data_IF_448226212478
#
_entry.id   IF_448226212478
#
_cell.length_a   1.000
_cell.length_b   1.000
_cell.length_c   1.000
_cell.angle_alpha   90.00
_cell.angle_beta   90.00
_cell.angle_gamma   90.00
#
_symmetry.space_group_name_H-M   'P 1'
#
loop_
_entity.id
_entity.type
_entity.pdbx_description
1 polymer ?
#
# COMPACT_ATOMS: atom_id res chain seq x y z
N UNK A 1 6.23 -12.09 44.28
CA UNK A 1 5.28 -12.90 43.29
C UNK A 1 4.17 -11.87 42.67
N UNK A 2 3.72 -11.23 43.41
CA UNK A 2 2.70 -10.35 42.97
C UNK A 2 3.02 -9.18 41.76
N UNK A 3 4.13 -8.47 42.03
CA UNK A 3 4.84 -7.51 41.47
C UNK A 3 5.66 -8.08 39.82
N UNK A 4 6.04 -9.74 39.63
CA UNK A 4 5.83 -10.01 38.32
C UNK A 4 5.20 -10.67 37.80
N UNK A 5 4.15 -11.07 38.41
CA UNK A 5 3.12 -11.34 37.69
C UNK A 5 2.69 -10.08 36.92
N UNK A 6 2.44 -8.85 37.44
CA UNK A 6 1.78 -7.65 36.93
C UNK A 6 2.83 -7.21 36.09
N UNK A 7 4.09 -7.18 35.89
CA UNK A 7 5.07 -6.91 35.22
C UNK A 7 4.69 -8.00 34.04
N UNK A 8 4.84 -9.04 33.97
CA UNK A 8 4.25 -10.23 32.74
C UNK A 8 3.65 -9.58 31.95
N UNK A 9 2.47 -9.79 32.84
CA UNK A 9 0.85 -9.03 32.08
C UNK A 9 0.53 -7.70 31.71
N UNK A 10 1.75 -6.80 31.98
CA UNK A 10 1.72 -5.55 31.01
C UNK A 10 2.80 -5.77 29.59
N UNK A 11 3.71 -6.54 29.84
CA UNK A 11 4.15 -7.16 28.93
C UNK A 11 3.58 -7.94 27.72
N UNK A 12 2.95 -8.83 28.22
CA UNK A 12 2.02 -10.15 27.64
C UNK A 12 0.66 -8.94 26.40
N UNK A 13 0.22 -7.99 27.51
CA UNK A 13 -0.90 -7.22 26.75
C UNK A 13 -0.19 -6.13 25.83
N UNK A 14 0.91 -5.45 26.21
CA UNK A 14 1.41 -4.48 25.01
C UNK A 14 2.20 -5.32 23.90
N UNK A 15 2.29 -6.80 23.90
CA UNK A 15 3.01 -6.98 22.79
C UNK A 15 1.65 -7.86 21.71
N UNK A 16 0.70 -7.64 22.50
CA UNK A 16 -1.12 -8.24 21.27
C UNK A 16 -1.41 -6.94 21.28
N UNK A 17 -1.28 -5.54 21.65
CA UNK A 17 -1.74 -4.55 20.89
C UNK A 17 -0.79 -4.26 19.87
N UNK A 18 0.53 -4.36 19.73
CA UNK A 18 1.17 -4.49 18.40
C UNK A 18 1.36 -5.06 17.25
N UNK A 19 0.84 -6.40 17.33
CA UNK A 19 -0.31 -7.40 16.59
C UNK A 19 -1.34 -6.85 15.92
N UNK A 20 -2.17 -6.48 16.36
CA UNK A 20 -3.73 -6.32 16.37
C UNK A 20 -3.04 -4.76 15.00
N UNK A 21 -2.55 -3.72 15.55
CA UNK A 21 -2.41 -2.83 14.79
C UNK A 21 -2.00 -3.28 12.96
N UNK A 22 -1.21 -3.94 12.89
CA UNK A 22 -0.25 -4.73 11.63
C UNK A 22 -1.43 -5.42 10.94
N UNK A 23 -2.35 -5.98 11.74
CA UNK A 23 -3.23 -6.56 10.49
C UNK A 23 -4.39 -5.68 10.39
N UNK A 24 -4.94 -5.07 11.02
CA UNK A 24 -5.96 -4.00 10.76
C UNK A 24 -5.68 -2.99 9.61
N UNK A 25 -4.53 -2.68 9.60
CA UNK A 25 -3.97 -1.80 8.60
C UNK A 25 -3.61 -2.67 6.92
N UNK A 26 -3.11 -3.99 7.75
CA UNK A 26 -3.40 -4.71 6.24
C UNK A 26 -4.82 -4.63 5.42
N UNK A 27 -5.84 -5.03 6.17
CA UNK A 27 -6.87 -5.00 5.81
C UNK A 27 -7.61 -3.98 5.25
N UNK A 28 -7.32 -2.88 5.67
CA UNK A 28 -7.68 -1.47 5.42
C UNK A 28 -7.27 -1.28 4.03
N UNK A 29 -5.50 -1.09 4.18
CA UNK A 29 -5.24 -1.05 2.77
C UNK A 29 -5.82 -2.07 1.64
N UNK A 30 -5.82 -3.20 1.87
CA UNK A 30 -6.43 -4.33 1.25
C UNK A 30 -7.60 -3.52 0.47
N UNK A 31 -9.06 -3.90 1.30
CA UNK A 31 -10.05 -2.84 1.34
C UNK A 31 -9.72 -1.57 0.04
N UNK A 32 -9.08 -0.37 0.72
CA UNK A 32 -9.17 0.84 -0.16
C UNK A 32 -8.86 0.60 -1.28
N UNK A 33 -7.27 -0.49 -2.01
CA UNK A 33 -6.72 -1.11 -3.17
C UNK A 33 -7.95 -1.08 -3.89
N UNK A 34 -8.81 -2.77 -3.28
CA UNK A 34 -9.70 -3.28 -4.16
C UNK A 34 -10.96 -2.47 -4.15
N UNK A 35 -11.30 -1.18 -3.59
CA UNK A 35 -12.10 -0.24 -4.33
C UNK A 35 -12.06 0.14 -5.06
N UNK A 36 -10.97 1.22 -4.72
CA UNK A 36 -10.05 2.12 -6.30
C UNK A 36 -10.16 1.25 -7.12
N UNK A 37 -9.80 -0.22 -7.46
CA UNK A 37 -9.42 -1.34 -8.57
C UNK A 37 -11.00 -1.48 -9.20
N UNK A 38 -12.02 -1.57 -8.33
CA UNK A 38 -13.71 -1.69 -8.74
C UNK A 38 -14.18 -0.76 -9.22
N UNK A 39 -13.54 0.70 -8.91
CA UNK A 39 -14.09 1.88 -9.20
C UNK A 39 -13.53 2.43 -10.55
N UNK A 40 -12.13 1.69 -10.87
CA UNK A 40 -11.83 2.11 -11.98
C UNK A 40 -12.47 1.16 -13.20
N UNK A 41 -12.13 -0.16 -12.64
CA UNK A 41 -12.76 -1.72 -13.69
C UNK A 41 -14.59 -0.98 -14.29
N UNK A 42 -14.93 0.08 -12.63
CA UNK A 42 -16.51 0.32 -13.17
C UNK A 42 -16.69 1.67 -14.41
N UNK A 43 -15.23 2.13 -14.84
CA UNK A 43 -15.18 3.20 -15.88
C UNK A 43 -14.75 4.21 -15.23
N UNK A 44 -14.59 4.25 -13.69
CA UNK A 44 -13.87 5.66 -13.12
C UNK A 44 -12.24 6.03 -13.66
N UNK A 45 -12.13 7.23 -13.76
CA UNK A 45 -10.38 7.81 -13.84
C UNK A 45 -9.49 7.65 -13.26
N UNK A 46 -8.26 7.49 -13.06
CA UNK A 46 -7.15 7.18 -12.00
C UNK A 46 -7.15 8.70 -11.76
N UNK A 47 -7.24 9.71 -12.30
CA UNK A 47 -7.39 11.05 -11.72
C UNK A 47 -8.34 11.54 -10.68
N UNK A 48 -9.31 10.34 -10.63
CA UNK A 48 -10.76 11.19 -9.79
C UNK A 48 -10.49 10.07 -8.12
N UNK A 49 -8.69 10.10 -8.16
CA UNK A 49 -8.19 9.20 -6.99
C UNK A 49 -7.38 10.09 -6.48
N UNK A 50 -7.02 11.38 -6.85
CA UNK A 50 -6.17 12.21 -6.87
C UNK A 50 -5.57 12.36 -5.27
N UNK A 51 -7.20 12.68 -4.20
CA UNK A 51 -7.11 12.90 -2.64
C UNK A 51 -6.78 11.64 -2.10
N UNK A 52 -6.69 10.22 -2.51
CA UNK A 52 -6.77 9.33 -1.86
C UNK A 52 -4.74 9.11 -1.98
N UNK A 53 -3.85 9.76 -2.73
CA UNK A 53 -2.49 10.33 -2.68
C UNK A 53 -2.71 11.01 -1.18
N UNK A 54 -3.47 11.44 -0.40
CA UNK A 54 -3.20 12.65 0.66
C UNK A 54 -3.54 11.58 2.26
N UNK A 55 -4.43 10.62 1.58
CA UNK A 55 -4.76 10.02 3.09
C UNK A 55 -3.86 9.07 4.32
N UNK A 56 -3.65 9.37 5.00
CA UNK A 56 -3.12 9.05 6.25
C UNK A 56 -3.69 8.43 7.04
N UNK A 57 -3.28 6.96 7.42
CA UNK A 57 -1.41 6.80 7.38
C UNK A 57 -1.27 6.28 6.15
N UNK A 58 -2.00 5.58 5.36
CA UNK A 58 -1.51 5.01 3.88
C UNK A 58 -2.34 5.64 2.96
N UNK A 59 -1.29 6.37 2.18
CA UNK A 59 -1.66 7.06 0.70
C UNK A 59 -1.67 5.72 -0.39
N UNK A 60 -2.67 6.07 -1.58
CA UNK A 60 -2.83 5.71 -2.85
C UNK A 60 -1.82 5.64 -3.39
N UNK A 61 -1.18 5.18 -4.52
CA UNK A 61 -0.72 5.45 -5.96
C UNK A 61 -1.22 4.83 -6.52
N UNK A 62 -1.17 5.42 -8.10
CA UNK A 62 -1.68 4.71 -9.67
C UNK A 62 -0.92 4.82 -10.19
N UNK A 63 -0.72 3.65 -11.49
CA UNK A 63 0.75 3.72 -11.81
C UNK A 63 0.07 2.89 -13.27
N UNK A 64 0.66 3.47 -14.30
CA UNK A 64 0.89 2.53 -15.32
C UNK A 64 1.39 1.64 -15.90
N UNK A 65 1.39 0.04 -16.31
CA UNK A 65 2.50 -0.99 -16.36
C UNK A 65 4.09 -0.45 -16.72
N UNK A 66 3.83 0.86 -17.48
CA UNK A 66 5.20 1.28 -18.07
C UNK A 66 5.53 1.95 -16.85
N UNK A 67 5.17 2.41 -15.82
CA UNK A 67 5.75 3.03 -14.99
C UNK A 67 5.76 3.94 -14.63
N UNK A 68 4.90 5.16 -15.62
CA UNK A 68 4.06 6.08 -15.21
C UNK A 68 3.34 6.49 -13.68
N UNK A 69 3.05 6.90 -13.00
CA UNK A 69 2.47 7.75 -11.35
C UNK A 69 1.55 8.34 -12.08
N UNK A 70 0.52 7.93 -12.38
CA UNK A 70 -0.59 8.85 -12.50
C UNK A 70 -1.24 9.68 -11.18
N UNK A 71 -0.77 8.79 -9.79
CA UNK A 71 -1.47 9.36 -8.66
C UNK A 71 -0.34 8.99 -8.05
N UNK A 72 0.24 10.33 -7.31
CA UNK A 72 0.98 9.92 -6.11
C UNK A 72 1.38 10.86 -5.38
N UNK A 73 1.74 11.07 -4.10
CA UNK A 73 1.82 12.02 -3.44
C UNK A 73 2.85 13.76 -4.00
N UNK A 74 4.01 12.74 -4.64
CA UNK A 74 4.93 14.12 -5.09
C UNK A 74 5.61 13.02 -6.24
N UNK A 75 5.21 12.45 -6.78
CA UNK A 75 5.62 12.03 -8.44
C UNK A 75 4.81 11.83 -9.39
N UNK A 76 3.61 12.67 -9.61
CA UNK A 76 2.63 12.66 -10.50
C UNK A 76 3.36 12.90 -11.61
N UNK A 77 3.23 12.15 -12.55
CA UNK A 77 3.67 12.44 -13.86
C UNK A 77 4.93 12.13 -14.13
N UNK A 78 5.78 11.13 -13.14
CA UNK A 78 6.87 11.02 -13.20
C UNK A 78 7.30 9.09 -13.43
N UNK A 79 8.21 8.66 -14.26
CA UNK A 79 8.04 7.15 -14.32
C UNK A 79 9.22 6.47 -12.91
N UNK A 80 8.23 5.84 -12.16
CA UNK A 80 8.91 4.98 -11.28
C UNK A 80 9.59 3.48 -11.34
N UNK A 81 10.08 3.27 -12.81
CA UNK A 81 11.62 2.89 -13.18
C UNK A 81 12.42 3.56 -12.91
N UNK A 82 12.39 4.77 -13.71
CA UNK A 82 13.54 5.87 -13.33
C UNK A 82 13.89 6.38 -12.29
N UNK A 83 12.72 6.19 -11.21
CA UNK A 83 13.27 7.07 -9.93
C UNK A 83 13.45 6.18 -8.99
N UNK A 84 13.06 4.93 -9.33
CA UNK A 84 12.97 3.72 -7.94
C UNK A 84 13.03 2.39 -8.75
N UNK A 85 13.92 1.97 -9.85
CA UNK A 85 13.59 0.51 -9.97
C UNK A 85 13.31 -0.65 -8.96
N UNK A 86 14.09 -1.09 -8.17
CA UNK A 86 13.91 -1.46 -7.22
C UNK A 86 12.16 -1.85 -6.27
N UNK A 87 11.93 -0.66 -6.35
CA UNK A 87 10.48 -0.35 -5.97
C UNK A 87 9.12 -0.72 -7.26
N UNK A 88 9.68 -0.40 -8.64
CA UNK A 88 9.26 -1.04 -10.19
C UNK A 88 9.19 -2.29 -10.19
N UNK A 89 9.68 -2.72 -10.20
CA UNK A 89 10.19 -3.93 -10.43
C UNK A 89 9.14 -5.27 -9.20
N UNK A 90 9.16 -4.53 -7.69
CA UNK A 90 8.67 -5.70 -6.92
C UNK A 90 6.80 -4.86 -7.32
N UNK A 91 6.11 -3.83 -7.81
CA UNK A 91 4.84 -3.59 -7.42
C UNK A 91 4.55 -3.81 -8.56
N UNK A 92 4.93 -4.27 -9.70
CA UNK A 92 5.18 -4.64 -11.36
C UNK A 92 4.63 -5.73 -11.41
N UNK A 93 4.60 -6.56 -9.82
CA UNK A 93 4.40 -8.21 -9.88
C UNK A 93 2.40 -8.29 -9.81
N UNK A 94 1.95 -6.88 -9.57
CA UNK A 94 0.47 -6.94 -9.43
C UNK A 94 0.18 -7.76 -10.16
N UNK A 95 -0.90 -8.76 -9.41
CA UNK A 95 -2.34 -9.26 -10.02
C UNK A 95 -3.55 -9.14 -9.76
N UNK A 96 -4.36 -9.82 -10.82
CA UNK A 96 -5.70 -9.02 -10.61
C UNK A 96 -6.32 -9.33 -9.59
N UNK A 97 -6.16 -10.46 -8.59
CA UNK A 97 -6.76 -11.17 -7.25
C UNK A 97 -6.02 -9.76 -6.43
N UNK A 98 -4.73 -9.36 -6.67
CA UNK A 98 -3.92 -8.17 -5.29
C UNK A 98 -3.01 -9.03 -5.20
N UNK A 99 -1.75 -8.82 -4.76
CA UNK A 99 -0.08 -9.46 -4.18
C UNK A 99 0.16 -8.17 -3.36
N UNK A 100 0.29 -9.25 -1.93
CA UNK A 100 1.50 -8.29 -1.13
C UNK A 100 2.53 -8.49 -1.75
N UNK A 101 4.06 -7.03 -1.64
CA UNK A 101 4.88 -6.93 -2.70
C UNK A 101 5.95 -6.27 -1.35
N UNK A 102 7.20 -6.73 -0.92
CA UNK A 102 8.20 -6.00 -0.39
C UNK A 102 9.21 -5.05 -1.20
N UNK A 103 9.46 -4.13 -0.89
CA UNK A 103 10.52 -3.07 -1.96
C UNK A 103 11.48 -2.35 -0.64
N UNK A 104 12.53 -1.58 -1.35
CA UNK A 104 13.16 -0.68 -0.51
C UNK A 104 12.29 0.68 -1.10
N UNK A 105 12.00 1.68 -0.07
CA UNK A 105 11.66 2.74 -0.48
C UNK A 105 12.54 3.93 0.25
N UNK A 106 13.36 5.22 -0.35
CA UNK A 106 14.06 6.12 0.30
C UNK A 106 14.90 4.95 1.08
N UNK A 107 15.64 3.95 1.34
CA UNK A 107 16.38 3.43 2.20
C UNK A 107 15.47 2.59 3.20
N UNK A 108 14.52 2.63 3.15
CA UNK A 108 12.97 2.04 4.33
C UNK A 108 12.66 0.84 3.44
N UNK A 109 12.38 -0.52 4.62
CA UNK A 109 11.29 -1.02 3.87
C UNK A 109 10.34 -0.71 3.41
N UNK A 110 9.18 -1.46 2.69
CA UNK A 110 7.62 -1.01 2.44
C UNK A 110 7.62 -2.55 1.76
N UNK A 111 5.84 -2.57 2.76
CA UNK A 111 4.94 -3.71 2.24
C UNK A 111 3.97 -3.20 1.45
N UNK A 112 3.72 -3.44 0.57
CA UNK A 112 2.56 -2.67 -0.49
C UNK A 112 1.41 -3.82 -0.80
N UNK A 113 0.60 -3.46 -0.60
CA UNK A 113 -0.83 -4.27 -1.46
C UNK A 113 -0.89 -3.32 -2.76
N UNK A 114 -0.34 -4.14 -3.85
CA UNK A 114 -0.88 -3.74 -5.29
C UNK A 114 -1.65 -4.94 -6.17
N UNK A 115 -2.54 -4.23 -7.07
CA UNK A 115 -3.36 -5.05 -7.81
C UNK A 115 -4.10 -4.36 -8.94
N UNK A 116 -4.08 -5.23 -10.23
CA UNK A 116 -4.13 -4.39 -11.31
C UNK A 116 -5.39 -3.88 -11.44
N UNK A 117 -5.69 -2.97 -12.26
CA UNK A 117 -6.98 -2.48 -12.78
C UNK A 117 -7.06 -1.80 -14.28
N UNK A 118 -8.18 -1.99 -14.56
CA UNK A 118 -8.32 -1.18 -15.88
C UNK A 118 -7.89 -1.86 -16.89
N UNK A 119 -7.19 -0.98 -18.18
CA UNK A 119 -6.27 -1.35 -19.47
C UNK A 119 -5.07 -1.22 -18.85
N UNK A 120 -4.00 -1.68 -17.93
CA UNK A 120 -2.85 -1.61 -17.70
C UNK A 120 -2.32 -0.83 -16.42
N UNK A 121 -3.22 -0.31 -16.18
CA UNK A 121 -2.82 0.32 -14.17
C UNK A 121 -2.63 -0.58 -13.30
N UNK A 122 -1.91 -0.14 -12.77
CA UNK A 122 -1.53 -1.04 -10.88
C UNK A 122 -2.18 0.08 -10.14
N UNK A 123 -2.74 -0.57 -9.65
CA UNK A 123 -3.39 0.49 -7.62
C UNK A 123 -2.67 -0.05 -6.69
N UNK A 124 -1.71 0.85 -5.89
CA UNK A 124 -1.31 0.03 -4.74
C UNK A 124 -0.99 1.15 -3.10
N UNK A 125 -1.04 0.63 -2.52
CA UNK A 125 -0.79 1.46 -1.09
C UNK A 125 -0.06 0.42 0.08
N UNK A 126 0.65 0.87 1.20
CA UNK A 126 1.95 0.00 1.58
C UNK A 126 2.09 1.20 3.29
N UNK A 127 2.72 0.47 3.74
CA UNK A 127 3.23 0.95 5.10
C UNK A 127 5.20 0.71 5.25
#
# INVERSE_FOLDING_TARGET
>A
MKKVALILAVMVMGIALTTSVFAADKEAIKSQVDEIVQAINSGKSASDFKDAAKKEPHYVYIMKEDGELLVHPSLEGKNLKEAALPAYEAVSQATGDGTWVQYKWKGNEKNAYVRKAGEGMIVGSGY
#
